data_IF_485408359178
#
_entry.id   IF_485408359178
#
_cell.length_a   1.000
_cell.length_b   1.000
_cell.length_c   1.000
_cell.angle_alpha   90.00
_cell.angle_beta   90.00
_cell.angle_gamma   90.00
#
_symmetry.space_group_name_H-M   'P 1'
#
loop_
_entity.id
_entity.type
_entity.pdbx_description
1 polymer ?
#
# COMPACT_ATOMS: atom_id res chain seq x y z
N UNK A 1 14.55 17.04 8.60
CA UNK A 1 14.51 18.18 7.58
C UNK A 1 15.64 18.00 6.60
N UNK A 2 16.79 17.52 7.36
CA UNK A 2 18.04 17.46 6.48
C UNK A 2 17.64 16.07 5.73
N UNK A 3 17.47 14.77 6.13
CA UNK A 3 17.02 13.57 5.74
C UNK A 3 15.78 13.40 4.62
N UNK A 4 14.89 14.67 4.67
CA UNK A 4 13.89 14.68 3.50
C UNK A 4 14.40 15.84 2.43
N UNK A 5 14.97 16.52 3.00
CA UNK A 5 16.02 17.17 1.69
C UNK A 5 17.28 16.34 0.23
N UNK A 6 17.61 15.62 1.30
CA UNK A 6 18.34 14.39 0.50
C UNK A 6 17.67 13.50 -0.23
N UNK A 7 16.28 13.63 -0.21
CA UNK A 7 15.65 12.58 -0.43
C UNK A 7 15.39 13.10 -2.02
N UNK A 8 15.07 14.26 -1.77
CA UNK A 8 14.16 14.66 -2.53
C UNK A 8 15.54 15.08 -3.93
N UNK A 9 16.87 15.20 -3.73
CA UNK A 9 17.45 15.37 -4.48
C UNK A 9 17.68 14.13 -5.27
N UNK A 10 18.01 12.89 -4.34
CA UNK A 10 18.42 11.66 -4.76
C UNK A 10 16.81 11.21 -5.44
N UNK A 11 16.38 11.31 -5.81
CA UNK A 11 14.86 11.20 -6.05
C UNK A 11 15.01 11.24 -7.62
N UNK A 12 15.40 12.32 -8.05
CA UNK A 12 15.76 13.27 -9.41
C UNK A 12 16.74 12.25 -9.62
N UNK A 13 17.98 12.28 -9.52
CA UNK A 13 19.13 11.76 -9.24
C UNK A 13 18.56 10.09 -10.11
N UNK A 14 18.15 9.58 -9.03
CA UNK A 14 17.48 7.92 -9.56
C UNK A 14 16.65 7.90 -10.44
N UNK A 15 15.77 9.10 -10.91
CA UNK A 15 14.95 8.68 -12.16
C UNK A 15 15.81 9.10 -13.24
N UNK A 16 16.65 10.32 -13.51
CA UNK A 16 17.49 10.67 -14.27
C UNK A 16 18.28 9.21 -14.79
N UNK A 17 18.83 8.57 -13.90
CA UNK A 17 19.78 7.51 -13.83
C UNK A 17 18.92 6.06 -14.29
N UNK A 18 17.53 5.94 -14.29
CA UNK A 18 16.55 5.19 -15.27
C UNK A 18 16.54 5.41 -16.21
N UNK A 19 16.34 6.41 -16.69
CA UNK A 19 16.22 7.33 -18.23
C UNK A 19 17.33 6.74 -18.53
N UNK A 20 18.81 6.90 -18.30
CA UNK A 20 19.74 6.90 -18.78
C UNK A 20 19.91 5.16 -19.62
N UNK A 21 19.49 3.88 -18.70
CA UNK A 21 19.41 2.39 -18.24
C UNK A 21 18.20 2.29 -19.75
N UNK A 22 16.98 3.21 -19.51
CA UNK A 22 15.83 2.92 -20.47
C UNK A 22 16.76 3.28 -22.39
N UNK A 23 17.42 4.26 -22.13
CA UNK A 23 17.93 4.66 -23.81
C UNK A 23 18.74 4.05 -24.27
N UNK A 24 20.36 3.17 -23.31
CA UNK A 24 20.89 2.23 -23.66
C UNK A 24 20.06 1.27 -24.39
N UNK A 25 18.88 0.89 -23.49
CA UNK A 25 18.28 -0.76 -23.85
C UNK A 25 16.90 -0.09 -25.10
N UNK A 26 16.91 1.10 -25.40
CA UNK A 26 15.55 1.79 -26.00
C UNK A 26 15.90 3.08 -26.82
N UNK A 27 16.73 2.89 -27.78
CA UNK A 27 17.69 4.17 -28.51
C UNK A 27 16.48 4.95 -28.52
N UNK A 28 16.62 6.16 -28.20
CA UNK A 28 15.45 7.57 -28.59
C UNK A 28 14.38 7.37 -27.67
N UNK A 29 14.38 7.03 -26.73
CA UNK A 29 13.61 6.65 -25.61
C UNK A 29 13.67 7.90 -24.60
N UNK A 30 14.12 8.29 -24.47
CA UNK A 30 15.27 9.72 -23.76
C UNK A 30 14.14 10.96 -24.08
N UNK A 31 13.79 11.20 -25.54
CA UNK A 31 13.17 12.39 -26.41
C UNK A 31 11.70 11.97 -26.13
N UNK A 32 11.17 10.75 -25.96
CA UNK A 32 9.77 10.50 -25.96
C UNK A 32 9.18 10.70 -24.59
N UNK A 33 9.92 10.82 -23.40
CA UNK A 33 9.92 10.91 -21.69
C UNK A 33 9.13 12.41 -21.56
N UNK A 34 7.80 12.42 -21.59
CA UNK A 34 7.21 13.82 -21.19
C UNK A 34 7.03 14.36 -19.85
N UNK A 35 6.92 13.20 -18.83
CA UNK A 35 6.26 13.18 -17.23
C UNK A 35 7.72 12.05 -16.83
N UNK A 36 7.76 12.91 -15.62
CA UNK A 36 8.96 11.51 -14.74
C UNK A 36 8.38 11.44 -13.36
N UNK A 37 7.30 10.48 -12.64
CA UNK A 37 7.03 11.13 -11.09
C UNK A 37 8.41 9.59 -10.35
N UNK A 38 8.72 10.25 -9.38
CA UNK A 38 9.63 8.82 -8.81
C UNK A 38 8.50 8.87 -6.99
N UNK A 39 8.51 7.68 -7.09
CA UNK A 39 7.81 7.60 -5.30
C UNK A 39 8.97 6.87 -4.60
N UNK A 40 9.05 7.18 -3.79
CA UNK A 40 10.28 6.62 -2.58
C UNK A 40 9.61 6.38 -1.79
N UNK A 41 10.09 5.64 -0.80
CA UNK A 41 9.33 5.19 1.00
C UNK A 41 9.40 6.45 1.69
N UNK A 42 9.56 8.16 1.22
CA UNK A 42 9.51 9.17 2.01
C UNK A 42 8.11 9.25 1.33
N UNK A 43 7.87 9.33 0.21
CA UNK A 43 6.99 9.73 -0.95
C UNK A 43 5.49 9.27 -0.24
N UNK A 44 5.65 7.82 -0.23
CA UNK A 44 4.86 7.03 0.83
C UNK A 44 4.13 7.28 2.14
N UNK A 45 5.64 7.30 2.87
CA UNK A 45 5.26 7.82 4.52
C UNK A 45 4.52 9.02 4.58
N UNK A 46 5.10 10.41 3.05
CA UNK A 46 3.92 11.51 3.41
C UNK A 46 2.68 11.50 3.03
N UNK A 47 2.70 10.41 2.54
CA UNK A 47 1.16 10.32 1.74
C UNK A 47 0.02 9.19 2.60
N UNK A 48 0.92 8.53 3.20
CA UNK A 48 -0.23 7.15 4.12
C UNK A 48 0.01 7.65 5.13
N UNK A 49 1.05 7.88 5.73
CA UNK A 49 1.01 7.88 7.26
C UNK A 49 2.21 6.49 7.65
N UNK A 50 2.01 5.72 6.71
CA UNK A 50 2.73 4.23 6.90
C UNK A 50 4.22 4.48 7.43
N UNK A 51 4.55 3.72 8.43
CA UNK A 51 5.88 3.97 8.99
C UNK A 51 6.81 3.79 7.67
N UNK A 52 7.56 3.85 7.90
CA UNK A 52 9.10 3.79 6.68
C UNK A 52 8.75 3.91 5.56
N UNK A 53 7.50 4.73 4.99
CA UNK A 53 7.05 4.14 3.95
C UNK A 53 6.62 3.02 3.40
N UNK A 54 6.21 2.32 4.20
CA UNK A 54 5.44 0.94 3.66
C UNK A 54 4.79 1.06 2.56
N UNK A 55 4.53 0.69 1.60
CA UNK A 55 3.48 0.75 0.00
C UNK A 55 2.40 -0.12 0.45
N UNK A 56 2.95 -1.56 0.90
CA UNK A 56 2.11 -2.59 1.11
C UNK A 56 1.69 -3.27 2.39
N UNK A 57 1.18 -3.86 3.16
CA UNK A 57 1.16 -4.49 4.38
C UNK A 57 1.82 -5.26 4.86
N UNK A 58 1.94 -6.08 5.59
CA UNK A 58 3.09 -7.29 5.47
C UNK A 58 3.68 -8.02 4.89
N UNK A 59 5.13 -7.99 4.85
CA UNK A 59 5.76 -8.59 3.75
C UNK A 59 5.33 -10.20 4.40
N UNK A 60 5.45 -10.63 3.50
CA UNK A 60 5.33 -12.41 3.77
C UNK A 60 6.54 -13.26 3.61
N UNK A 61 6.88 -13.67 4.43
CA UNK A 61 8.05 -14.53 4.41
C UNK A 61 7.83 -15.67 4.89
N UNK A 62 8.54 -16.98 4.04
CA UNK A 62 8.29 -18.40 4.72
C UNK A 62 7.66 -18.63 6.47
N UNK A 63 8.10 -17.68 7.27
CA UNK A 63 8.18 -17.75 8.70
C UNK A 63 6.72 -17.60 9.01
N UNK A 64 6.17 -16.47 8.50
CA UNK A 64 4.71 -15.90 8.68
C UNK A 64 3.98 -16.41 7.98
N UNK A 65 4.17 -16.74 6.62
CA UNK A 65 3.40 -16.89 5.15
C UNK A 65 1.53 -17.78 5.96
N UNK A 66 2.58 -18.72 7.01
CA UNK A 66 0.84 -19.63 7.43
C UNK A 66 -0.09 -18.60 8.34
N UNK A 67 0.76 -17.86 8.97
CA UNK A 67 -0.36 -17.10 9.68
C UNK A 67 -1.04 -15.69 8.87
N UNK A 68 -0.21 -15.13 7.54
CA UNK A 68 -0.71 -14.18 7.01
C UNK A 68 -1.39 -14.52 5.86
N UNK A 69 -1.49 -15.86 5.45
CA UNK A 69 -2.42 -16.51 4.71
C UNK A 69 -3.74 -16.49 4.94
N UNK A 70 -3.94 -16.40 6.49
CA UNK A 70 -5.34 -16.21 6.58
C UNK A 70 -5.86 -14.95 7.07
N UNK A 71 -6.83 -13.88 6.73
CA UNK A 71 -7.25 -13.28 7.26
C UNK A 71 -7.40 -12.50 8.60
N UNK A 72 -6.74 -11.17 9.45
CA UNK A 72 -7.00 -11.26 10.23
C UNK A 72 -8.24 -10.86 11.27
N UNK A 73 -8.46 -10.67 12.66
CA UNK A 73 -9.50 -10.44 13.25
C UNK A 73 -9.69 -8.62 12.56
N UNK A 74 -10.91 -8.40 12.21
CA UNK A 74 -10.71 -7.45 12.13
C UNK A 74 -11.88 -6.35 13.69
N UNK A 75 -11.69 -7.19 14.74
CA UNK A 75 -12.27 -6.45 15.86
C UNK A 75 -10.91 -7.27 16.68
N UNK A 76 -10.96 -6.25 17.74
CA UNK A 76 -10.12 -6.58 18.95
C UNK A 76 -10.75 -7.01 20.28
N UNK A 77 -10.84 -7.81 20.71
CA UNK A 77 -11.26 -8.62 22.09
C UNK A 77 -11.34 -7.72 23.28
N UNK A 78 -12.49 -7.48 23.44
CA UNK A 78 -12.39 -6.40 24.58
C UNK A 78 -13.39 -5.26 24.00
N UNK A 79 -13.30 -4.65 22.75
CA UNK A 79 -13.61 -3.29 21.91
C UNK A 79 -14.62 -4.34 21.61
N UNK A 80 -15.82 -3.38 21.98
CA UNK A 80 -16.83 -2.88 21.22
C UNK A 80 -17.46 -2.15 20.45
N UNK A 81 -17.57 -2.53 19.22
CA UNK A 81 -18.51 -1.07 18.09
C UNK A 81 -16.88 -0.64 17.47
N UNK A 82 -15.46 -1.07 17.50
CA UNK A 82 -14.04 -1.44 16.99
C UNK A 82 -14.04 -2.49 15.75
N UNK A 83 -13.84 -1.50 15.09
CA UNK A 83 -13.11 -2.43 14.01
C UNK A 83 -12.13 -1.97 12.88
N UNK A 84 -11.18 -2.37 12.55
CA UNK A 84 -10.45 -2.54 11.20
C UNK A 84 -10.43 -3.12 10.11
N UNK A 85 -10.00 -1.82 9.11
CA UNK A 85 -9.58 -2.65 7.77
C UNK A 85 -8.91 -2.16 7.00
N UNK A 86 -8.62 -2.63 5.90
CA UNK A 86 -7.43 -2.16 5.11
C UNK A 86 -6.35 -3.33 5.08
N UNK A 87 -5.20 -2.92 4.70
CA UNK A 87 -4.16 -3.66 4.13
C UNK A 87 -3.14 -4.46 5.00
N UNK A 88 -3.58 -3.43 6.27
CA UNK A 88 -2.63 -4.17 8.05
C UNK A 88 -3.58 -5.31 8.20
N UNK A 89 -5.08 -5.65 7.58
CA UNK A 89 -5.51 -6.32 8.14
C UNK A 89 -6.06 -7.53 7.25
N UNK A 90 -5.94 -7.48 6.15
CA UNK A 90 -6.53 -8.28 5.17
C UNK A 90 -4.81 -8.87 4.45
N UNK A 91 -4.11 -10.16 4.27
CA UNK A 91 -2.89 -10.33 3.65
C UNK A 91 -2.69 -10.07 2.64
N UNK A 92 -1.75 -9.77 1.81
CA UNK A 92 -1.59 -9.91 0.59
C UNK A 92 -1.20 -8.43 -0.09
N UNK A 93 -1.77 -6.87 0.92
CA UNK A 93 -1.34 -6.25 0.31
C UNK A 93 -1.79 -5.70 -1.00
N UNK A 94 -2.08 -4.19 -1.29
CA UNK A 94 -2.50 -3.62 -2.14
C UNK A 94 -3.90 -2.94 -2.52
N UNK A 95 -4.50 -2.43 -3.55
CA UNK A 95 -5.68 -1.37 -3.03
C UNK A 95 -7.05 -3.11 -3.40
N UNK A 96 -6.70 -3.65 -4.59
CA UNK A 96 -8.25 -4.71 -4.28
C UNK A 96 -8.52 -5.54 -3.22
N UNK A 97 -7.19 -5.60 -2.21
CA UNK A 97 -7.54 -6.77 -0.69
C UNK A 97 -7.60 -5.57 0.24
N UNK A 98 -6.94 -4.56 0.32
CA UNK A 98 -7.83 -2.95 1.16
C UNK A 98 -9.52 -3.16 0.73
N UNK A 99 -9.84 -2.58 -0.83
CA UNK A 99 -10.73 -2.93 -0.59
C UNK A 99 -11.74 -4.09 -0.48
N UNK A 100 -11.39 -4.89 -0.60
CA UNK A 100 -11.93 -6.18 0.20
C UNK A 100 -12.36 -6.19 1.11
N UNK A 101 -11.86 -5.96 1.96
CA UNK A 101 -11.23 -5.92 3.73
C UNK A 101 -12.77 -4.88 4.11
N UNK A 102 -12.34 -3.55 3.86
CA UNK A 102 -13.42 -2.72 3.80
C UNK A 102 -14.91 -3.41 3.62
N UNK A 103 -15.11 -4.22 2.97
CA UNK A 103 -16.40 -4.73 2.10
C UNK A 103 -16.54 -5.92 2.87
N UNK A 104 -15.97 -6.57 2.99
CA UNK A 104 -16.23 -7.84 4.04
C UNK A 104 -16.62 -7.26 5.33
N UNK A 105 -15.70 -6.13 6.02
CA UNK A 105 -16.35 -5.63 7.42
C UNK A 105 -17.91 -4.63 7.10
N UNK A 106 -18.09 -4.28 6.14
CA UNK A 106 -19.13 -3.93 6.43
C UNK A 106 -20.66 -4.08 5.97
N UNK A 107 -20.09 -6.05 5.14
CA UNK A 107 -20.77 -6.84 5.49
C UNK A 107 -21.09 -8.00 6.57
N UNK A 108 -19.99 -7.66 7.76
CA UNK A 108 -20.41 -7.78 8.91
C UNK A 108 -21.10 -7.21 9.56
N UNK A 109 -20.90 -6.10 9.46
CA UNK A 109 -21.67 -5.30 10.33
C UNK A 109 -23.17 -5.26 10.16
N UNK A 110 -23.23 -5.37 8.91
CA UNK A 110 -24.91 -5.14 8.60
C UNK A 110 -25.79 -6.56 9.05
N UNK A 111 -24.88 -7.70 9.04
CA UNK A 111 -25.38 -8.84 9.64
C UNK A 111 -25.66 -8.33 10.94
N UNK A 112 -24.57 -8.02 11.79
CA UNK A 112 -24.72 -8.08 13.09
C UNK A 112 -26.10 -6.86 13.87
N UNK A 113 -26.04 -6.21 12.60
CA UNK A 113 -27.31 -5.27 12.79
C UNK A 113 -28.92 -5.78 12.44
N UNK A 114 -28.71 -6.93 11.49
CA UNK A 114 -29.77 -7.56 11.02
C UNK A 114 -30.19 -7.25 9.80
N UNK A 115 -29.33 -6.98 9.28
CA UNK A 115 -29.50 -5.76 7.84
C UNK A 115 -28.87 -6.84 6.74
N UNK A 116 -29.76 -6.29 5.62
CA UNK A 116 -29.05 -7.32 4.48
C UNK A 116 -27.87 -6.57 3.89
N UNK A 117 -26.72 -6.63 4.04
CA UNK A 117 -25.78 -6.09 2.90
C UNK A 117 -26.31 -5.99 1.08
N UNK A 118 -26.24 -4.93 0.99
CA UNK A 118 -26.54 -4.68 -0.69
C UNK A 118 -25.46 -3.97 -1.77
N UNK A 119 -25.14 -4.23 -2.61
CA UNK A 119 -24.28 -3.23 -3.48
C UNK A 119 -25.13 -3.02 -4.55
N UNK A 120 -25.32 -1.76 -4.92
CA UNK A 120 -25.91 -0.81 -5.80
C UNK A 120 -25.40 -1.24 -7.03
#
# INVERSE_FOLDING_TARGET
MILYAIXLKEKDDIGNKVVELLEQRFPGISSQVEVIDIATPLTFERYTGNWKGCFEGWLITPENSKVLMKPMSQSIPGLSNFYMCGQWVEPGGGLPTAVMSGRRLVKRICKEDGRRFRTT
#
